data_IF_027520037760
#
_entry.id   IF_027520037760
#
_cell.length_a   1.000
_cell.length_b   1.000
_cell.length_c   1.000
_cell.angle_alpha   90.00
_cell.angle_beta   90.00
_cell.angle_gamma   90.00
#
_symmetry.space_group_name_H-M   'P 1'
#
loop_
_entity.id
_entity.type
_entity.pdbx_description
1 polymer ?
#
# COMPACT_ATOMS: atom_id res chain seq x y z
N UNK A 1 44.81 -29.47 -5.17
CA UNK A 1 46.18 -29.20 -5.54
C UNK A 1 45.71 -28.21 -7.03
N UNK A 2 46.07 -26.86 -6.96
CA UNK A 2 45.99 -25.63 -8.11
C UNK A 2 44.30 -24.76 -7.88
N UNK A 3 44.29 -23.97 -7.73
CA UNK A 3 45.24 -22.54 -7.45
C UNK A 3 44.47 -20.64 -8.03
N UNK A 4 44.41 -19.87 -6.92
CA UNK A 4 44.30 -19.30 -6.76
C UNK A 4 43.13 -17.85 -7.41
N UNK A 5 42.54 -17.45 -6.93
CA UNK A 5 41.98 -16.10 -8.00
C UNK A 5 41.56 -14.94 -6.51
N UNK A 6 42.60 -13.94 -6.22
CA UNK A 6 41.63 -12.85 -5.10
C UNK A 6 41.33 -12.33 -6.19
N UNK A 7 40.49 -11.61 -6.10
CA UNK A 7 39.48 -9.88 -6.54
C UNK A 7 39.47 -9.10 -5.61
N UNK A 8 40.03 -8.05 -5.65
CA UNK A 8 40.17 -6.81 -4.90
C UNK A 8 39.29 -5.85 -5.36
N UNK A 9 38.48 -5.09 -4.15
CA UNK A 9 37.11 -3.92 -5.11
C UNK A 9 38.06 -2.97 -4.08
N UNK A 10 37.73 -2.18 -4.49
CA UNK A 10 38.18 -0.53 -4.68
C UNK A 10 37.31 0.05 -2.97
N UNK A 11 37.81 0.89 -2.02
CA UNK A 11 37.17 1.40 -0.93
C UNK A 11 36.88 2.62 -1.55
N UNK A 12 35.30 3.49 -2.03
CA UNK A 12 35.04 4.77 -1.84
C UNK A 12 34.79 5.05 -0.50
N UNK A 13 35.56 6.52 -1.01
CA UNK A 13 35.61 7.21 0.24
C UNK A 13 33.82 8.12 0.76
N UNK A 14 33.77 8.00 2.14
CA UNK A 14 32.59 7.76 2.96
C UNK A 14 31.96 9.51 2.87
N UNK A 15 31.89 10.52 1.85
CA UNK A 15 31.75 11.70 2.04
C UNK A 15 30.28 12.02 0.87
N UNK A 16 29.78 10.78 0.24
CA UNK A 16 29.12 11.11 -0.73
C UNK A 16 27.18 11.07 -0.43
N UNK A 17 26.92 10.55 0.80
CA UNK A 17 25.86 9.89 1.02
C UNK A 17 24.99 11.16 2.22
N UNK A 18 25.08 12.31 2.15
CA UNK A 18 24.34 13.41 2.21
C UNK A 18 23.11 13.54 1.71
N UNK A 19 22.68 13.08 0.56
CA UNK A 19 21.27 13.59 0.05
C UNK A 19 20.41 12.51 -0.47
N UNK A 20 20.01 11.94 1.05
CA UNK A 20 18.40 11.22 0.57
C UNK A 20 17.35 11.58 1.55
N UNK A 21 16.15 11.74 1.23
CA UNK A 21 15.53 12.64 2.41
C UNK A 21 14.98 11.94 3.57
N UNK A 22 15.12 12.86 4.41
CA UNK A 22 14.31 12.05 5.69
C UNK A 22 13.29 11.74 5.97
N UNK A 23 13.30 9.93 5.99
CA UNK A 23 11.99 9.35 6.45
C UNK A 23 12.36 8.27 6.71
N UNK A 24 11.65 8.62 8.54
CA UNK A 24 11.41 7.35 9.50
C UNK A 24 12.94 7.51 10.24
N UNK A 25 13.42 8.28 11.21
CA UNK A 25 14.67 7.77 12.29
C UNK A 25 13.61 7.33 13.55
N UNK A 26 13.38 6.22 13.41
CA UNK A 26 13.67 4.53 13.90
C UNK A 26 14.55 3.38 13.35
N UNK A 27 16.01 3.71 12.99
CA UNK A 27 16.40 3.07 12.35
C UNK A 27 17.57 1.88 13.16
N UNK A 28 16.66 0.83 13.98
CA UNK A 28 18.08 -0.01 14.21
C UNK A 28 19.49 -0.24 13.44
N UNK A 29 20.35 0.31 13.74
CA UNK A 29 21.74 -0.02 12.93
C UNK A 29 21.46 -1.04 13.11
N UNK A 30 21.60 -1.37 11.80
CA UNK A 30 21.98 -2.97 11.25
C UNK A 30 22.86 -2.27 9.60
N UNK A 31 24.29 -2.96 9.70
CA UNK A 31 24.90 -2.57 8.92
C UNK A 31 24.70 -3.79 7.92
N UNK A 32 23.83 -2.50 6.94
CA UNK A 32 23.52 -3.30 5.81
C UNK A 32 23.77 -2.73 4.46
N UNK A 33 24.54 -3.98 3.86
CA UNK A 33 25.44 -4.19 2.55
C UNK A 33 24.49 -2.89 1.27
N UNK A 34 24.60 -2.48 0.56
CA UNK A 34 24.14 -1.46 -0.44
C UNK A 34 22.70 -2.42 -1.38
N UNK A 35 23.57 -4.26 -1.21
CA UNK A 35 23.08 -4.29 -1.95
C UNK A 35 21.37 -5.35 -1.59
N UNK A 36 21.51 -5.05 -0.34
CA UNK A 36 19.70 -5.85 0.92
C UNK A 36 19.16 -4.87 0.34
N UNK A 37 19.85 -3.16 0.34
CA UNK A 37 18.94 -2.21 0.33
C UNK A 37 18.61 -1.71 -1.19
N UNK A 38 19.23 -2.27 -2.09
CA UNK A 38 18.87 -2.55 -3.16
C UNK A 38 17.69 -3.09 -3.95
N UNK A 39 17.74 -4.37 -3.20
CA UNK A 39 16.60 -5.62 -2.87
C UNK A 39 15.10 -5.42 -2.11
N UNK A 40 15.27 -4.21 -1.29
CA UNK A 40 14.50 -3.88 -0.45
C UNK A 40 13.21 -2.60 -1.45
N UNK A 41 13.66 -2.53 -2.46
CA UNK A 41 13.14 -1.66 -3.76
C UNK A 41 12.79 -2.52 -5.03
N UNK A 42 13.22 -3.50 -5.22
CA UNK A 42 12.61 -4.53 -6.52
C UNK A 42 11.38 -5.29 -5.72
N UNK A 43 10.18 -5.67 -6.17
CA UNK A 43 9.20 -6.12 -5.83
C UNK A 43 9.22 -7.36 -6.94
N UNK A 44 9.91 -8.26 -6.93
CA UNK A 44 9.39 -9.32 -7.46
C UNK A 44 8.25 -9.82 -7.38
N UNK A 45 7.54 -9.72 -8.72
CA UNK A 45 5.93 -9.96 -9.25
C UNK A 45 5.86 -11.65 -10.69
N UNK A 46 6.88 -11.63 -10.62
CA UNK A 46 6.64 -12.66 -12.20
C UNK A 46 6.02 -13.81 -11.49
N UNK A 47 5.32 -14.25 -12.76
CA UNK A 47 3.85 -15.37 -12.42
C UNK A 47 4.51 -16.37 -11.87
N UNK A 48 5.61 -16.85 -12.79
CA UNK A 48 6.17 -18.23 -12.42
C UNK A 48 6.85 -18.38 -11.00
N UNK A 49 7.63 -17.56 -10.10
CA UNK A 49 7.36 -17.32 -8.82
C UNK A 49 6.27 -17.43 -7.98
N UNK A 50 5.08 -17.89 -8.57
CA UNK A 50 3.89 -17.71 -7.47
C UNK A 50 2.80 -18.84 -7.82
N UNK A 51 2.73 -19.45 -7.02
CA UNK A 51 1.51 -20.00 -6.62
C UNK A 51 0.04 -19.00 -6.83
N UNK A 52 -0.42 -18.89 -7.74
CA UNK A 52 -1.68 -18.18 -7.92
C UNK A 52 -2.85 -19.06 -7.79
N UNK A 53 -3.66 -18.18 -6.98
CA UNK A 53 -5.07 -18.82 -5.80
C UNK A 53 -6.15 -18.00 -7.45
N UNK A 54 -7.18 -17.79 -6.34
CA UNK A 54 -8.32 -16.97 -6.60
C UNK A 54 -7.75 -15.45 -6.87
N UNK A 55 -9.00 -15.10 -7.33
CA UNK A 55 -9.08 -12.64 -6.93
C UNK A 55 -9.09 -12.64 -5.87
N UNK A 56 -8.01 -11.69 -5.32
CA UNK A 56 -8.87 -10.88 -4.02
C UNK A 56 -9.98 -10.15 -4.12
N UNK A 57 -10.61 -9.89 -3.48
CA UNK A 57 -12.17 -9.66 -3.60
C UNK A 57 -12.21 -8.52 -2.39
N UNK A 58 -11.04 -8.21 -1.95
CA UNK A 58 -11.56 -6.96 -0.73
C UNK A 58 -11.09 -5.54 -1.41
N UNK A 59 -12.19 -4.98 -1.31
CA UNK A 59 -12.50 -3.71 -1.89
C UNK A 59 -13.45 -2.79 -1.23
N UNK A 60 -14.60 -1.97 -2.01
CA UNK A 60 -15.31 -1.09 -0.97
C UNK A 60 -15.77 -1.48 -0.07
N UNK A 61 -16.63 -2.22 0.17
CA UNK A 61 -16.98 -2.87 1.46
C UNK A 61 -15.85 -2.71 2.50
N UNK A 62 -14.92 -3.03 2.46
CA UNK A 62 -13.75 -3.03 3.92
C UNK A 62 -13.14 -1.75 3.50
N UNK A 63 -12.85 -1.06 2.84
CA UNK A 63 -12.55 0.01 2.95
C UNK A 63 -13.27 1.02 3.52
N UNK A 64 -14.50 1.28 3.14
CA UNK A 64 -15.46 2.30 3.94
C UNK A 64 -15.68 1.91 5.66
N UNK A 65 -14.82 0.83 6.14
CA UNK A 65 -15.28 0.45 7.67
C UNK A 65 -14.25 0.73 7.84
N UNK A 66 -12.69 1.66 7.34
CA UNK A 66 -11.46 1.97 7.84
C UNK A 66 -11.74 3.30 8.56
N UNK A 67 -10.91 3.40 9.38
CA UNK A 67 -11.00 4.43 10.45
C UNK A 67 -9.63 5.57 10.03
N UNK A 68 -9.23 6.41 9.85
CA UNK A 68 -8.09 7.00 9.50
C UNK A 68 -7.64 8.21 10.86
N UNK A 69 -7.01 8.00 11.51
CA UNK A 69 -6.45 9.00 12.45
C UNK A 69 -5.18 9.72 12.29
N UNK A 70 -4.95 11.63 12.72
CA UNK A 70 -4.10 11.94 12.79
C UNK A 70 -3.54 11.59 14.67
N UNK A 71 -2.23 11.20 14.30
CA UNK A 71 -1.75 11.02 15.50
C UNK A 71 -0.68 11.53 15.23
N UNK A 72 0.72 11.37 16.97
CA UNK A 72 1.82 11.54 16.78
C UNK A 72 2.33 10.22 17.61
N UNK A 73 3.92 9.79 17.45
CA UNK A 73 4.78 8.84 18.71
C UNK A 73 4.47 9.40 19.79
N UNK A 74 3.99 8.19 20.68
CA UNK A 74 4.37 8.46 22.29
C UNK A 74 6.17 8.92 22.07
N UNK A 75 7.02 7.90 21.54
CA UNK A 75 8.59 8.21 21.60
C UNK A 75 9.01 9.18 21.01
N UNK A 76 8.09 9.93 20.19
CA UNK A 76 8.54 11.44 19.41
C UNK A 76 8.85 12.30 20.26
N UNK A 77 10.13 12.99 20.70
CA UNK A 77 10.04 14.36 21.45
C UNK A 77 9.64 15.49 20.27
N UNK A 78 9.66 15.33 18.71
CA UNK A 78 9.09 16.93 18.43
C UNK A 78 7.82 16.85 17.96
N UNK A 79 6.99 15.71 18.38
CA UNK A 79 5.24 15.43 18.33
C UNK A 79 4.94 15.98 16.73
N UNK A 80 6.07 14.86 15.91
CA UNK A 80 5.45 14.75 13.90
C UNK A 80 4.19 14.44 13.87
N UNK A 81 3.59 15.28 12.86
CA UNK A 81 1.97 14.82 12.76
C UNK A 81 2.21 13.70 11.71
N UNK A 82 1.45 12.59 12.16
CA UNK A 82 1.49 11.36 11.25
C UNK A 82 0.18 11.17 11.04
N UNK A 83 -0.51 11.03 9.91
CA UNK A 83 -1.39 10.14 9.38
C UNK A 83 -1.58 8.74 9.00
N UNK A 84 -2.55 8.13 8.88
CA UNK A 84 -2.36 6.17 9.51
C UNK A 84 -3.78 5.63 10.07
N UNK A 85 -3.85 4.84 9.98
CA UNK A 85 -4.46 3.90 10.83
C UNK A 85 -4.02 2.56 12.24
N UNK A 86 -4.93 2.54 12.89
CA UNK A 86 -4.57 1.70 13.93
C UNK A 86 -4.37 0.27 13.55
N UNK A 87 -3.45 -0.81 14.17
CA UNK A 87 -3.40 -1.73 13.56
C UNK A 87 -4.08 -2.70 13.98
N UNK A 88 -4.81 -2.56 15.50
CA UNK A 88 -5.80 -3.42 16.36
C UNK A 88 -7.19 -3.17 15.48
N UNK A 89 -7.01 -1.90 15.07
CA UNK A 89 -9.03 -1.82 13.98
C UNK A 89 -8.90 -2.17 12.74
N UNK A 90 -7.64 -1.79 11.84
CA UNK A 90 -7.36 -3.10 10.82
C UNK A 90 -7.45 -4.11 10.80
N UNK A 91 -6.85 -5.00 11.70
CA UNK A 91 -7.10 -6.63 11.94
C UNK A 91 -8.39 -6.90 12.37
N UNK A 92 -9.34 -6.47 12.45
CA UNK A 92 -11.08 -6.70 12.80
C UNK A 92 -11.82 -6.80 11.55
N UNK A 93 -11.07 -6.04 10.06
CA UNK A 93 -11.29 -5.86 8.86
C UNK A 93 -11.14 -6.00 7.59
N UNK A 94 -9.52 -6.15 7.82
CA UNK A 94 -8.38 -7.57 6.72
C UNK A 94 -7.60 -8.09 8.15
N UNK A 95 -8.08 -8.86 8.02
CA UNK A 95 -6.69 -9.52 9.08
C UNK A 95 -5.61 -9.91 8.54
N UNK A 96 -5.17 -9.87 7.15
CA UNK A 96 -4.53 -10.58 6.40
C UNK A 96 -3.61 -9.60 6.15
N UNK A 97 -3.93 -8.46 6.38
CA UNK A 97 -2.98 -7.17 6.57
C UNK A 97 -2.32 -6.75 8.34
N UNK A 98 -2.81 -7.55 8.99
CA UNK A 98 -1.74 -7.04 10.03
C UNK A 98 -1.14 -8.54 10.67
N UNK A 99 0.43 -8.10 11.26
CA UNK A 99 1.11 -9.16 11.24
C UNK A 99 1.45 -8.94 13.09
N UNK A 100 1.79 -9.50 13.81
CA UNK A 100 2.60 -9.56 15.17
C UNK A 100 3.89 -9.65 14.81
N UNK A 101 4.57 -8.65 15.90
CA UNK A 101 6.02 -8.73 15.84
C UNK A 101 6.10 -9.56 16.90
N UNK A 102 7.59 -10.02 16.96
CA UNK A 102 8.74 -10.67 17.96
C UNK A 102 8.09 -10.35 19.20
N UNK A 103 8.62 -8.65 19.26
CA UNK A 103 8.29 -7.81 20.43
C UNK A 103 6.49 -7.88 20.83
N UNK A 104 5.61 -8.13 20.09
CA UNK A 104 4.43 -8.43 20.74
C UNK A 104 3.56 -7.68 19.47
N UNK A 105 3.90 -6.48 19.16
CA UNK A 105 3.36 -5.02 18.89
C UNK A 105 3.01 -5.76 17.23
N UNK A 106 1.40 -5.24 16.90
CA UNK A 106 0.89 -5.31 15.67
C UNK A 106 1.76 -4.28 14.59
N UNK A 107 2.29 -5.03 13.20
CA UNK A 107 2.29 -4.26 11.92
C UNK A 107 1.54 -4.59 10.76
N UNK A 108 1.56 -3.30 9.75
CA UNK A 108 0.82 -3.62 8.94
C UNK A 108 1.66 -3.28 7.62
N UNK A 109 0.94 -4.35 6.86
CA UNK A 109 1.09 -4.63 5.41
C UNK A 109 0.31 -3.83 4.56
N UNK A 110 0.91 -2.66 4.21
CA UNK A 110 0.53 -1.30 3.37
C UNK A 110 -0.24 -1.57 1.99
N UNK A 111 0.54 -2.94 1.44
CA UNK A 111 0.55 -3.16 0.17
C UNK A 111 -1.09 -4.10 0.08
N UNK A 112 -1.56 -4.75 1.20
CA UNK A 112 -2.98 -5.44 1.21
C UNK A 112 -4.22 -4.39 1.07
N UNK A 113 -3.60 -2.81 1.41
CA UNK A 113 -4.80 -1.93 1.97
C UNK A 113 -4.89 -1.14 0.60
N UNK A 114 -3.35 -1.12 -0.22
CA UNK A 114 -3.53 -0.57 -1.69
C UNK A 114 -3.95 -1.37 -2.37
N UNK A 115 -4.32 -2.88 -2.35
CA UNK A 115 -4.83 -3.20 -3.48
C UNK A 115 -6.39 -3.54 -2.87
N UNK A 116 -6.88 -3.53 -1.41
CA UNK A 116 -7.75 -2.82 -1.69
C UNK A 116 -8.66 -1.87 -2.10
N UNK A 117 -7.85 -0.71 -2.21
CA UNK A 117 -8.21 0.35 -2.88
C UNK A 117 -8.36 0.20 -4.28
N UNK A 118 -7.75 -0.42 -5.10
CA UNK A 118 -7.34 -0.62 -6.47
C UNK A 118 -8.92 -1.06 -6.77
N UNK A 119 -9.23 -2.45 -6.04
CA UNK A 119 -10.26 -2.89 -6.02
C UNK A 119 -11.87 -1.89 -5.84
N UNK A 120 -11.46 -1.07 -4.53
CA UNK A 120 -12.74 -0.28 -4.02
C UNK A 120 -12.60 0.73 -5.55
N UNK A 121 -11.72 1.28 -6.21
CA UNK A 121 -11.67 2.26 -7.16
C UNK A 121 -12.51 1.25 -8.55
N UNK A 122 -12.09 0.24 -8.69
CA UNK A 122 -13.02 -0.39 -9.79
C UNK A 122 -14.19 -0.62 -9.84
N UNK A 123 -14.74 -1.11 -8.54
CA UNK A 123 -15.99 -0.94 -8.03
C UNK A 123 -16.94 0.43 -8.23
N UNK A 124 -16.40 1.18 -7.60
CA UNK A 124 -17.17 2.58 -8.10
C UNK A 124 -16.91 3.17 -9.51
N UNK A 125 -16.10 3.05 -9.91
CA UNK A 125 -16.31 3.25 -11.51
C UNK A 125 -17.19 2.13 -11.97
N UNK A 126 -17.30 1.02 -11.91
CA UNK A 126 -18.60 -0.04 -12.52
C UNK A 126 -19.89 0.45 -11.97
N UNK A 127 -20.23 1.10 -11.20
CA UNK A 127 -21.20 1.60 -10.36
C UNK A 127 -21.30 3.28 -10.83
N UNK A 128 -20.59 3.88 -11.43
CA UNK A 128 -20.69 5.11 -11.79
C UNK A 128 -21.37 5.40 -13.03
N UNK A 129 -20.69 4.06 -13.90
CA UNK A 129 -21.12 4.15 -14.97
C UNK A 129 -22.71 3.27 -15.46
N UNK A 130 -22.54 2.42 -14.54
CA UNK A 130 -24.04 2.37 -14.48
C UNK A 130 -25.17 2.83 -14.36
N UNK A 131 -24.67 3.79 -13.23
CA UNK A 131 -25.54 5.03 -12.94
C UNK A 131 -26.06 6.28 -14.01
N UNK A 132 -24.71 6.51 -14.57
CA UNK A 132 -24.67 7.42 -15.83
C UNK A 132 -25.63 6.68 -17.05
N UNK A 133 -25.33 5.23 -17.34
CA UNK A 133 -26.51 5.25 -18.29
C UNK A 133 -27.69 5.01 -18.13
N UNK A 134 -28.29 4.74 -16.52
CA UNK A 134 -29.49 4.95 -16.15
C UNK A 134 -29.77 6.27 -16.07
N UNK A 135 -28.99 7.18 -16.08
CA UNK A 135 -29.67 8.77 -15.57
C UNK A 135 -29.89 8.37 -17.12
N UNK A 136 -28.92 8.57 -18.42
CA UNK A 136 -29.48 9.28 -19.38
C UNK A 136 -30.67 8.26 -20.11
N UNK A 137 -30.56 7.17 -19.39
CA UNK A 137 -32.69 6.15 -20.19
C UNK A 137 -33.38 7.01 -19.68
N UNK A 138 -33.26 7.75 -18.22
CA UNK A 138 -34.07 8.64 -17.61
C UNK A 138 -34.62 9.60 -18.08
N UNK A 139 -33.89 10.26 -18.06
CA UNK A 139 -33.65 11.64 -19.39
C UNK A 139 -34.28 11.39 -20.39
N UNK A 140 -33.82 10.60 -20.95
CA UNK A 140 -34.59 10.42 -22.57
C UNK A 140 -35.99 9.55 -22.46
N UNK A 141 -36.22 8.95 -21.50
CA UNK A 141 -37.85 8.60 -21.17
C UNK A 141 -38.74 9.82 -20.85
N UNK A 142 -37.98 10.87 -19.97
CA UNK A 142 -38.90 12.07 -19.43
C UNK A 142 -39.05 13.01 -20.72
N UNK A 143 -38.14 13.60 -21.66
CA UNK A 143 -37.97 14.44 -22.57
C UNK A 143 -39.59 13.73 -23.50
N UNK A 144 -39.34 12.21 -23.85
CA UNK A 144 -40.70 11.47 -24.71
C UNK A 144 -42.09 12.01 -24.12
N UNK A 145 -41.68 11.64 -22.49
CA UNK A 145 -43.58 11.97 -21.67
C UNK A 145 -43.57 13.50 -21.99
N UNK A 146 -42.61 14.42 -21.62
CA UNK A 146 -43.02 15.69 -21.55
C UNK A 146 -43.00 16.24 -23.24
N UNK A 147 -43.07 15.26 -24.17
CA UNK A 147 -43.27 16.07 -25.25
C UNK A 147 -45.04 15.49 -26.03
N UNK A 148 -45.39 14.22 -25.25
CA UNK A 148 -47.13 13.80 -25.14
C UNK A 148 -47.66 15.06 -24.67
N UNK A 149 -47.33 15.66 -23.49
CA UNK A 149 -47.85 16.58 -22.67
C UNK A 149 -48.59 17.82 -23.02
N UNK A 150 -47.34 18.26 -24.03
CA UNK A 150 -47.59 19.37 -25.20
C UNK A 150 -48.06 19.49 -26.20
#
# INVERSE_FOLDING_TARGET
MIVTGRIATRFYDTDDLKTFGRYNRYVHHYDINDDLLNNYVQSTSDRRLKYVGKENSSGLDKIRQLKVFNYTYKKDDNKEPHVGVIAQDLQKILPDAVKKGKDGFLTIRMEDMFYAVINAVKELDARVTALEKENAELKARLDRLEAKIK
#
